data_IF_134553098673
#
_entry.id   IF_134553098673
#
_cell.length_a   1.000
_cell.length_b   1.000
_cell.length_c   1.000
_cell.angle_alpha   90.00
_cell.angle_beta   90.00
_cell.angle_gamma   90.00
#
_symmetry.space_group_name_H-M   'P 1'
#
loop_
_entity.id
_entity.type
_entity.pdbx_description
1 polymer ?
#
# COMPACT_ATOMS: atom_id res chain seq x y z
N UNK A 1 -17.45 -1.65 11.44
CA UNK A 1 -16.92 -0.28 11.49
C UNK A 1 -17.24 0.75 10.61
N UNK A 2 -17.35 1.75 10.75
CA UNK A 2 -17.96 2.97 9.52
C UNK A 2 -16.64 3.09 8.87
N UNK A 3 -17.12 3.72 7.47
CA UNK A 3 -16.36 4.08 7.01
C UNK A 3 -15.12 5.08 7.74
N UNK A 4 -15.68 6.07 8.26
CA UNK A 4 -14.23 6.92 8.03
C UNK A 4 -13.41 5.79 9.75
N UNK A 5 -13.76 5.14 10.35
CA UNK A 5 -13.08 4.10 10.95
C UNK A 5 -12.18 3.53 10.19
N UNK A 6 -12.43 2.76 9.07
CA UNK A 6 -11.36 1.94 8.61
C UNK A 6 -10.67 3.52 7.50
N UNK A 7 -11.08 4.17 7.31
CA UNK A 7 -10.16 5.68 6.58
C UNK A 7 -9.11 6.00 7.09
N UNK A 8 -9.40 6.02 8.33
CA UNK A 8 -8.58 6.75 9.81
C UNK A 8 -7.66 5.56 9.70
N UNK A 9 -7.92 4.32 10.14
CA UNK A 9 -7.16 2.93 10.12
C UNK A 9 -6.19 2.56 9.10
N UNK A 10 -6.39 3.09 8.10
CA UNK A 10 -5.77 3.10 6.68
C UNK A 10 -4.87 4.15 6.44
N UNK A 11 -5.00 4.99 6.84
CA UNK A 11 -4.18 6.29 7.05
C UNK A 11 -2.89 5.70 8.17
N UNK A 12 -3.47 5.64 8.90
CA UNK A 12 -2.83 5.28 9.74
C UNK A 12 -1.57 4.31 9.75
N UNK A 13 -1.73 2.76 8.84
CA UNK A 13 -1.05 2.00 8.53
C UNK A 13 -0.11 3.13 6.80
N UNK A 14 -0.84 3.16 6.14
CA UNK A 14 -0.52 3.97 5.20
C UNK A 14 0.71 4.88 4.86
N UNK A 15 0.60 5.89 5.25
CA UNK A 15 1.40 7.42 5.44
C UNK A 15 2.36 6.79 6.03
N UNK A 16 2.94 6.67 7.44
CA UNK A 16 3.98 5.98 7.99
C UNK A 16 4.61 4.88 6.62
N UNK A 17 3.91 3.96 6.52
CA UNK A 17 4.55 3.28 4.82
C UNK A 17 4.93 3.83 3.90
N UNK A 18 4.42 5.05 3.40
CA UNK A 18 4.53 5.80 2.24
C UNK A 18 6.10 6.64 2.79
N UNK A 19 6.70 7.20 3.70
CA UNK A 19 7.89 7.98 4.29
C UNK A 19 8.43 7.00 4.74
N UNK A 20 8.81 5.62 5.02
CA UNK A 20 9.34 4.76 5.33
C UNK A 20 10.05 3.75 3.93
N UNK A 21 8.86 3.62 3.15
CA UNK A 21 9.09 3.25 1.87
C UNK A 21 9.98 4.34 0.59
N UNK A 22 9.88 5.40 0.83
CA UNK A 22 10.73 6.62 0.10
C UNK A 22 11.99 6.80 0.84
N UNK A 23 12.36 6.77 2.14
CA UNK A 23 13.08 5.99 2.76
C UNK A 23 14.35 5.44 2.24
N UNK A 24 13.45 3.90 1.81
CA UNK A 24 14.13 2.58 2.27
C UNK A 24 14.68 2.58 0.53
N UNK A 25 14.41 2.95 -0.58
CA UNK A 25 14.31 3.37 -1.60
C UNK A 25 15.19 3.86 -1.81
N UNK A 26 15.43 5.37 -1.25
CA UNK A 26 16.52 5.96 -1.48
C UNK A 26 17.87 5.72 -0.56
N UNK A 27 17.57 4.87 0.80
CA UNK A 27 19.04 4.47 1.55
C UNK A 27 20.31 3.55 1.18
N UNK A 28 20.90 3.41 1.83
CA UNK A 28 21.31 1.96 1.55
C UNK A 28 20.77 0.58 1.80
N UNK A 29 20.89 0.12 0.24
CA UNK A 29 20.32 -1.23 0.38
C UNK A 29 21.01 -2.54 0.97
N UNK A 30 20.51 -3.09 1.79
CA UNK A 30 21.12 -4.67 2.89
C UNK A 30 21.57 -3.86 4.39
N UNK A 31 21.37 -2.63 4.60
CA UNK A 31 21.94 -2.39 5.76
C UNK A 31 21.46 -2.79 7.16
N UNK A 32 21.34 -3.10 8.41
CA UNK A 32 20.34 -3.25 9.39
C UNK A 32 19.53 -2.64 9.69
N UNK A 33 19.92 -1.00 9.32
CA UNK A 33 18.29 -0.33 9.12
C UNK A 33 17.24 -0.39 8.37
N UNK A 34 18.20 -0.97 6.95
CA UNK A 34 16.94 -1.20 5.56
C UNK A 34 16.49 -2.51 6.09
N UNK A 35 16.94 -3.24 6.13
CA UNK A 35 16.74 -4.87 6.80
C UNK A 35 15.31 -4.47 8.28
N UNK A 36 15.44 -3.90 8.95
CA UNK A 36 14.76 -3.73 10.01
C UNK A 36 13.34 -2.56 9.51
N UNK A 37 13.83 -1.63 8.79
CA UNK A 37 12.39 -1.31 8.29
C UNK A 37 11.88 -1.94 7.27
N UNK A 38 12.51 -2.31 6.37
CA UNK A 38 12.19 -2.68 5.20
C UNK A 38 10.72 -4.14 6.22
N UNK A 39 11.07 -4.57 6.91
CA UNK A 39 9.88 -5.56 7.81
C UNK A 39 9.04 -4.51 8.21
N UNK A 40 9.06 -3.58 8.70
CA UNK A 40 7.95 -2.60 9.23
C UNK A 40 7.15 -2.19 7.92
N UNK A 41 7.63 -1.68 7.04
CA UNK A 41 6.84 -1.60 5.89
C UNK A 41 6.65 -2.98 5.24
N UNK A 42 6.73 -3.68 5.16
CA UNK A 42 5.66 -4.88 4.43
C UNK A 42 5.04 -4.98 5.57
N UNK A 43 4.78 -5.15 6.85
CA UNK A 43 3.73 -5.07 7.60
C UNK A 43 2.22 -4.61 7.73
N UNK A 44 3.32 -2.97 7.67
CA UNK A 44 2.07 -1.90 7.20
C UNK A 44 1.57 -2.34 5.69
N UNK A 45 2.41 -2.52 5.16
CA UNK A 45 1.35 -2.79 3.90
C UNK A 45 0.25 -3.41 3.36
N UNK A 46 0.92 -4.72 4.08
CA UNK A 46 0.24 -5.87 4.95
C UNK A 46 -0.98 -5.14 5.25
N UNK A 47 -1.43 -4.72 6.43
CA UNK A 47 -2.29 -4.48 7.47
C UNK A 47 -3.20 -3.01 6.31
N UNK A 48 -2.79 -2.34 5.71
CA UNK A 48 -3.66 -1.19 4.60
C UNK A 48 -3.80 -2.26 3.61
N UNK A 49 -3.78 -3.36 2.94
CA UNK A 49 -4.21 -4.25 2.09
C UNK A 49 -5.31 -4.97 2.51
N UNK A 50 -5.48 -5.09 3.64
CA UNK A 50 -6.59 -6.03 4.29
C UNK A 50 -7.47 -4.86 4.47
N UNK A 51 -7.26 -4.01 5.28
CA UNK A 51 -7.99 -2.44 5.48
C UNK A 51 -8.61 -2.35 4.37
N UNK A 52 -7.82 -2.40 3.50
CA UNK A 52 -8.62 -1.66 2.09
C UNK A 52 -9.60 -2.73 1.31
N UNK A 53 -9.91 -4.00 1.47
CA UNK A 53 -10.31 -4.87 0.98
C UNK A 53 -11.93 -4.77 1.60
N UNK A 54 -12.42 -4.43 2.80
CA UNK A 54 -12.81 -3.73 3.64
C UNK A 54 -13.46 -2.76 3.68
N UNK A 55 -13.31 -1.60 2.59
CA UNK A 55 -13.25 -0.22 2.23
C UNK A 55 -14.25 -0.38 0.83
N UNK A 56 -15.53 -0.10 0.69
CA UNK A 56 -16.43 -0.37 -0.34
C UNK A 56 -15.28 1.21 -1.73
N UNK A 57 -15.19 0.47 -2.70
CA UNK A 57 -14.98 1.36 -3.70
C UNK A 57 -16.34 2.66 -4.43
N UNK A 58 -15.08 3.80 -4.47
CA UNK A 58 -16.28 4.94 -4.49
C UNK A 58 -15.64 5.64 -5.80
N UNK A 59 -14.44 4.94 -6.57
CA UNK A 59 -14.38 5.12 -7.90
C UNK A 59 -14.27 4.33 -9.03
N UNK A 60 -15.19 4.33 -10.08
CA UNK A 60 -15.72 3.83 -11.00
C UNK A 60 -16.30 2.73 -10.91
N UNK A 61 -16.84 1.91 -11.77
CA UNK A 61 -17.92 0.48 -11.33
C UNK A 61 -17.53 -0.11 -10.10
N UNK A 62 -18.59 -0.83 -9.99
CA UNK A 62 -18.29 -1.66 -8.80
C UNK A 62 -19.10 -2.90 -8.82
N UNK A 63 -18.14 -4.17 -8.77
CA UNK A 63 -19.00 -5.50 -8.51
C UNK A 63 -20.04 -5.45 -7.09
N UNK A 64 -21.37 -6.12 -7.18
CA UNK A 64 -21.90 -6.33 -5.75
C UNK A 64 -21.72 -4.79 -4.89
N UNK A 65 -21.68 -4.01 -5.20
CA UNK A 65 -21.94 -2.87 -4.78
C UNK A 65 -21.08 -2.61 -3.94
N UNK A 66 -19.74 -2.95 -3.43
CA UNK A 66 -18.62 -3.67 -2.90
C UNK A 66 -16.84 -3.10 -3.75
N UNK A 67 -16.82 -4.43 -4.59
CA UNK A 67 -15.24 -4.32 -5.04
C UNK A 67 -15.20 -3.56 -6.28
N UNK A 68 -14.04 -2.99 -6.70
CA UNK A 68 -13.95 -2.38 -7.82
C UNK A 68 -12.57 -2.26 -8.14
N UNK A 69 -12.06 -1.90 -9.49
CA UNK A 69 -10.68 -1.95 -9.76
C UNK A 69 -9.43 -1.70 -9.03
N UNK A 70 -10.14 -0.69 -8.31
CA UNK A 70 -9.03 -0.50 -7.41
C UNK A 70 -8.69 -1.33 -6.06
N UNK A 71 -9.39 -2.08 -5.68
CA UNK A 71 -9.47 -3.53 -5.07
C UNK A 71 -8.10 -4.28 -5.63
N UNK A 72 -7.72 -4.26 -7.12
CA UNK A 72 -6.86 -5.07 -7.21
C UNK A 72 -5.54 -4.12 -7.31
N UNK A 73 -5.10 -2.99 -6.26
CA UNK A 73 -4.24 -2.81 -5.63
C UNK A 73 -3.68 -3.56 -4.71
N UNK A 74 -5.12 -3.76 -3.35
CA UNK A 74 -4.88 -4.82 -2.25
C UNK A 74 -4.27 -6.26 -2.82
N UNK A 75 -4.91 -6.77 -3.82
CA UNK A 75 -4.71 -7.50 -4.36
C UNK A 75 -2.76 -7.63 -4.60
N UNK A 76 -2.35 -6.71 -5.43
CA UNK A 76 -0.91 -6.54 -5.76
C UNK A 76 -0.37 -6.42 -4.71
N UNK A 77 -0.32 -5.84 -3.57
CA UNK A 77 0.33 -5.69 -2.36
C UNK A 77 -0.05 -7.09 -1.31
N UNK A 78 -0.96 -7.60 -1.11
CA UNK A 78 -0.68 -9.05 -0.67
C UNK A 78 -0.35 -10.21 -1.59
N UNK A 79 -0.02 -9.82 -2.59
CA UNK A 79 1.01 -11.01 -3.55
C UNK A 79 2.28 -10.28 -3.69
N UNK A 80 2.44 -9.24 -3.86
CA UNK A 80 4.12 -8.47 -3.78
C UNK A 80 4.83 -8.85 -2.58
N UNK A 81 4.06 -8.98 -1.50
CA UNK A 81 4.70 -8.57 0.00
C UNK A 81 5.54 -9.87 0.16
N UNK A 82 4.69 -11.15 0.16
CA UNK A 82 5.30 -12.45 0.20
C UNK A 82 6.18 -13.16 -0.40
N UNK A 83 5.81 -12.17 -1.72
CA UNK A 83 6.90 -13.22 -2.93
C UNK A 83 7.92 -12.15 -2.76
N UNK A 84 7.91 -10.78 -2.13
CA UNK A 84 9.36 -9.97 -2.10
C UNK A 84 10.14 -11.00 -1.04
N UNK A 85 9.64 -11.20 0.43
CA UNK A 85 9.80 -11.61 1.20
C UNK A 85 10.78 -13.24 0.86
N UNK A 86 9.92 -13.92 0.86
CA UNK A 86 10.46 -15.19 0.01
C UNK A 86 11.72 -14.87 -0.80
N UNK A 87 11.62 -14.13 -1.78
CA UNK A 87 12.53 -13.39 -2.71
C UNK A 87 13.89 -12.86 -1.77
N UNK A 88 13.98 -12.63 -1.33
CA UNK A 88 15.35 -12.57 -0.73
C UNK A 88 15.70 -13.15 0.25
N UNK A 89 14.67 -14.63 0.75
CA UNK A 89 15.21 -15.20 1.68
C UNK A 89 16.26 -16.47 0.50
N UNK A 90 15.74 -16.58 -0.65
CA UNK A 90 16.51 -16.90 -1.42
C UNK A 90 17.53 -16.49 -2.10
N UNK A 91 17.86 -15.07 -1.59
CA UNK A 91 19.18 -14.14 -1.78
C UNK A 91 18.49 -13.74 -3.58
N UNK A 92 17.41 -14.30 -3.87
CA UNK A 92 17.22 -13.04 -5.13
C UNK A 92 16.45 -11.98 -5.45
N UNK A 93 17.47 -11.21 -5.19
CA UNK A 93 17.77 -9.70 -4.64
C UNK A 93 17.35 -8.77 -6.17
N UNK A 94 16.56 -9.66 -7.48
CA UNK A 94 16.49 -8.83 -8.78
C UNK A 94 14.77 -9.17 -8.18
N UNK A 95 14.19 -10.18 -7.63
CA UNK A 95 13.10 -10.46 -7.98
C UNK A 95 12.16 -9.16 -6.61
N UNK A 96 13.30 -9.19 -5.50
CA UNK A 96 13.15 -8.53 -3.99
C UNK A 96 12.55 -7.14 -4.58
N UNK A 97 13.78 -6.52 -5.11
CA UNK A 97 13.66 -5.26 -5.39
C UNK A 97 12.47 -4.74 -6.49
N UNK A 98 12.13 -5.48 -7.70
CA UNK A 98 11.23 -5.30 -8.45
C UNK A 98 9.57 -5.57 -7.75
N UNK A 99 9.15 -6.63 -7.01
CA UNK A 99 8.48 -6.66 -6.13
C UNK A 99 8.10 -4.97 -5.24
N UNK A 100 9.02 -4.72 -4.31
CA UNK A 100 9.34 -3.31 -3.80
C UNK A 100 8.83 -1.90 -4.42
N UNK A 101 10.06 -1.92 -5.48
CA UNK A 101 9.30 -1.10 -6.78
C UNK A 101 7.51 -1.22 -6.56
N UNK A 102 7.77 -2.20 -7.30
CA UNK A 102 5.90 -2.35 -7.71
C UNK A 102 4.92 -1.71 -6.90
N UNK A 103 5.50 -2.69 -5.85
CA UNK A 103 4.52 -1.88 -4.14
C UNK A 103 4.49 -0.96 -4.08
N UNK A 104 5.86 -0.38 -3.73
CA UNK A 104 5.82 1.35 -3.52
C UNK A 104 5.03 1.91 -4.52
N UNK A 105 5.11 1.69 -6.15
CA UNK A 105 4.80 2.84 -7.04
C UNK A 105 3.43 2.58 -7.34
N UNK A 106 2.70 1.22 -7.78
CA UNK A 106 1.73 1.03 -7.51
C UNK A 106 0.39 0.82 -6.35
N UNK A 107 1.05 0.07 -5.04
CA UNK A 107 0.18 0.25 -3.87
C UNK A 107 0.40 1.49 -3.12
N UNK A 108 1.27 2.39 -3.14
CA UNK A 108 1.06 3.22 -2.66
C UNK A 108 1.28 5.30 -3.39
N UNK A 109 1.48 5.11 -5.07
CA UNK A 109 2.02 6.07 -5.51
C UNK A 109 0.55 6.19 -6.32
N UNK A 110 0.11 5.12 -6.90
CA UNK A 110 -1.15 4.91 -8.15
C UNK A 110 -2.30 5.13 -7.25
N UNK A 111 -2.16 4.14 -6.28
CA UNK A 111 -3.34 4.01 -5.13
C UNK A 111 -3.86 5.37 -4.38
N UNK A 112 -2.72 5.78 -4.18
CA UNK A 112 -3.04 7.29 -3.20
C UNK A 112 -3.08 8.08 -3.73
N UNK A 113 -3.20 8.00 -5.29
CA UNK A 113 -3.82 9.51 -6.06
C UNK A 113 -5.27 8.96 -6.13
N UNK A 114 -6.22 7.82 -6.30
CA UNK A 114 -7.35 7.66 -6.22
C UNK A 114 -8.01 8.07 -5.19
N UNK A 115 -7.03 8.48 -4.05
CA UNK A 115 -7.79 9.12 -2.64
C UNK A 115 -7.82 10.64 -2.61
N UNK A 116 -7.66 11.18 -3.73
CA UNK A 116 -7.89 12.69 -3.60
C UNK A 116 -9.13 12.76 -5.04
N UNK A 117 -9.66 11.52 -5.37
CA UNK A 117 -10.41 11.65 -6.19
C UNK A 117 -11.57 12.57 -5.73
N UNK A 118 -12.68 13.00 -6.57
CA UNK A 118 -13.84 13.48 -5.53
C UNK A 118 -14.63 12.95 -4.99
N UNK A 119 -15.23 13.02 -4.06
CA UNK A 119 -16.00 11.67 -2.92
C UNK A 119 -15.24 11.26 -2.10
N UNK A 120 -13.81 11.31 -2.35
CA UNK A 120 -12.94 10.70 -1.31
C UNK A 120 -12.98 11.74 0.04
N UNK A 121 -12.53 10.89 1.15
CA UNK A 121 -12.21 11.95 2.29
C UNK A 121 -11.03 12.84 1.90
N UNK A 122 -9.91 12.43 1.28
CA UNK A 122 -8.98 13.94 0.90
C UNK A 122 -9.41 15.03 0.00
N UNK A 123 -10.03 14.66 -0.86
CA UNK A 123 -10.20 15.42 -1.48
C UNK A 123 -11.23 16.49 -1.06
N UNK A 124 -12.15 16.53 0.34
CA UNK A 124 -13.01 16.82 0.95
C UNK A 124 -12.57 17.50 2.16
N UNK A 125 -10.90 17.09 2.00
CA UNK A 125 -9.88 17.97 2.71
C UNK A 125 -9.03 18.98 2.45
N UNK A 126 -9.39 18.63 1.00
CA UNK A 126 -7.75 20.19 0.56
C UNK A 126 -8.78 20.36 -0.36
N UNK A 127 -9.39 20.21 -1.15
CA UNK A 127 -10.41 21.07 -2.42
C UNK A 127 -12.03 21.67 -2.47
N UNK A 128 -11.98 20.86 -0.64
CA UNK A 128 -13.68 21.61 -0.68
C UNK A 128 -13.70 22.07 0.63
#
# INVERSE_FOLDING_TARGET
MTYLQLAYLHLGTVVPAFFIGSFLLLSQKGSEKHKMLGKVYMVLMLVTAVITLFMPARVGPTFIGHFGFIHLFSLLVLYSVPTAYIAIRNKNIKAHRQNMIGLYVGGILIAGSFAFSPGRLLHTWLFT
#
